data_IF_645353515315
#
_entry.id   IF_645353515315
#
_cell.length_a   1.000
_cell.length_b   1.000
_cell.length_c   1.000
_cell.angle_alpha   90.00
_cell.angle_beta   90.00
_cell.angle_gamma   90.00
#
_symmetry.space_group_name_H-M   'P 1'
#
loop_
_entity.id
_entity.type
_entity.pdbx_description
1 polymer ?
#
# COMPACT_ATOMS: atom_id res chain seq x y z
N UNK A 1 16.33 -23.89 -13.78
CA UNK A 1 16.14 -22.96 -13.00
C UNK A 1 14.75 -22.27 -13.64
N UNK A 2 13.30 -22.24 -13.06
CA UNK A 2 11.95 -21.39 -13.57
C UNK A 2 11.80 -20.86 -12.71
N UNK A 3 11.51 -18.95 -13.43
CA UNK A 3 11.73 -17.95 -12.78
C UNK A 3 10.20 -17.47 -12.90
N UNK A 4 9.44 -16.41 -12.66
CA UNK A 4 8.35 -15.72 -12.66
C UNK A 4 9.10 -14.35 -12.21
N UNK A 5 8.86 -13.51 -13.47
CA UNK A 5 9.53 -12.09 -13.28
C UNK A 5 7.96 -11.31 -13.54
N UNK A 6 7.76 -10.80 -12.81
CA UNK A 6 6.40 -9.57 -12.73
C UNK A 6 7.42 -8.25 -12.68
N UNK A 7 7.17 -7.29 -14.01
CA UNK A 7 7.41 -5.93 -14.45
C UNK A 7 6.47 -5.16 -13.81
N UNK A 8 7.12 -4.03 -13.25
CA UNK A 8 6.18 -2.62 -12.92
C UNK A 8 5.23 -3.46 -11.92
N UNK A 9 5.47 -3.98 -10.92
CA UNK A 9 4.58 -4.08 -9.77
C UNK A 9 3.79 -3.32 -9.39
N UNK A 10 2.21 -3.81 -10.13
CA UNK A 10 0.95 -2.73 -9.16
C UNK A 10 0.72 -3.79 -8.16
N UNK A 11 -0.34 -3.02 -7.41
CA UNK A 11 -0.93 -3.51 -6.10
C UNK A 11 -1.96 -4.52 -6.25
N UNK A 12 -2.30 -4.73 -7.76
CA UNK A 12 -2.99 -5.59 -8.33
C UNK A 12 -2.46 -7.02 -8.66
N UNK A 13 -1.17 -7.34 -8.26
CA UNK A 13 -0.22 -8.47 -8.10
C UNK A 13 -0.37 -8.72 -6.98
N UNK A 14 -1.12 -8.29 -5.76
CA UNK A 14 -1.08 -8.63 -4.47
C UNK A 14 -1.61 -9.82 -4.31
N UNK A 15 -1.34 -10.81 -4.09
CA UNK A 15 -1.94 -12.48 -3.92
C UNK A 15 -1.36 -13.60 -4.33
N UNK A 16 -2.09 -14.87 -4.09
CA UNK A 16 -1.60 -16.18 -4.19
C UNK A 16 -1.01 -16.08 -5.70
N UNK A 17 -0.02 -16.73 -5.40
CA UNK A 17 1.02 -17.32 -6.89
C UNK A 17 0.99 -19.03 -6.68
N UNK A 18 0.38 -19.64 -7.42
CA UNK A 18 0.05 -21.07 -7.26
C UNK A 18 1.07 -21.37 -8.14
N UNK A 19 2.18 -22.27 -7.96
CA UNK A 19 3.33 -22.79 -8.76
C UNK A 19 2.57 -24.20 -8.83
N UNK A 20 2.44 -25.53 -10.31
CA UNK A 20 2.19 -26.20 -10.57
C UNK A 20 2.74 -27.17 -11.56
N UNK A 21 3.26 -28.34 -10.99
CA UNK A 21 4.07 -29.18 -11.07
C UNK A 21 4.08 -30.09 -11.90
N UNK A 22 4.03 -30.75 -13.14
CA UNK A 22 2.78 -32.05 -13.78
C UNK A 22 3.67 -31.76 -14.31
N UNK A 23 4.20 -33.76 -14.74
CA UNK A 23 4.53 -34.40 -15.34
C UNK A 23 3.74 -36.00 -16.08
N UNK A 24 3.69 -36.67 -16.97
CA UNK A 24 3.04 -37.76 -17.40
C UNK A 24 3.57 -38.84 -16.54
N UNK A 25 3.83 -38.67 -15.42
CA UNK A 25 4.32 -39.96 -14.34
C UNK A 25 4.01 -39.52 -13.08
N UNK A 26 2.98 -39.69 -12.11
CA UNK A 26 3.40 -39.05 -10.99
C UNK A 26 1.93 -37.94 -10.82
N UNK A 27 1.72 -37.75 -9.53
CA UNK A 27 0.52 -36.59 -9.39
C UNK A 27 1.10 -35.82 -9.42
N UNK A 28 0.19 -34.38 -10.13
CA UNK A 28 0.37 -32.84 -10.08
C UNK A 28 1.17 -32.38 -8.62
N UNK A 29 2.03 -31.39 -8.44
CA UNK A 29 2.54 -31.40 -7.21
C UNK A 29 2.24 -29.15 -7.38
N UNK A 30 1.20 -29.17 -6.32
CA UNK A 30 0.96 -27.57 -6.28
C UNK A 30 1.32 -27.02 -4.87
N UNK A 31 1.69 -25.61 -5.23
CA UNK A 31 2.91 -24.98 -3.83
C UNK A 31 1.70 -23.42 -4.26
N UNK A 32 1.61 -22.99 -2.66
CA UNK A 32 0.60 -21.99 -3.41
C UNK A 32 1.92 -20.67 -2.25
N UNK A 33 2.38 -19.96 -3.00
CA UNK A 33 2.94 -18.37 -2.20
C UNK A 33 1.99 -17.09 -2.39
N UNK A 34 2.50 -16.36 -1.12
CA UNK A 34 1.46 -15.61 -1.14
C UNK A 34 2.69 -13.88 -1.70
N UNK A 35 2.23 -13.00 -2.65
CA UNK A 35 2.91 -12.07 -3.22
C UNK A 35 2.20 -11.59 -2.38
N UNK A 36 2.49 -9.86 -1.21
CA UNK A 36 2.56 -9.12 -1.24
C UNK A 36 2.83 -7.86 -1.54
N UNK A 37 2.40 -7.22 -2.61
CA UNK A 37 2.51 -5.53 -2.93
C UNK A 37 2.53 -4.55 -2.17
N UNK A 38 3.80 -3.93 -1.65
CA UNK A 38 3.93 -2.87 -0.69
C UNK A 38 3.75 -1.08 -1.35
N UNK A 39 2.99 -0.70 -0.61
CA UNK A 39 3.27 0.63 -1.22
C UNK A 39 3.68 2.30 -0.45
N UNK A 40 4.82 2.74 -1.22
CA UNK A 40 5.41 4.17 -0.53
C UNK A 40 3.83 5.16 0.16
N UNK A 41 4.17 5.83 0.91
CA UNK A 41 3.01 6.88 1.53
C UNK A 41 3.10 7.57 0.57
N UNK A 42 1.64 7.99 -0.04
CA UNK A 42 1.26 9.43 -0.82
C UNK A 42 0.00 10.08 -0.22
N UNK A 43 0.54 10.83 -0.55
CA UNK A 43 -0.69 11.92 -0.26
C UNK A 43 -1.42 12.03 -1.38
N UNK A 44 -2.58 11.68 -1.37
CA UNK A 44 -4.21 11.39 -2.02
C UNK A 44 -4.79 13.51 -2.05
N UNK A 45 -4.64 13.68 -1.01
CA UNK A 45 -4.77 15.01 -0.55
C UNK A 45 -3.87 15.73 0.09
N UNK A 46 -3.63 17.11 -0.64
CA UNK A 46 -2.64 17.84 0.39
C UNK A 46 -3.46 18.71 1.66
N UNK A 47 -3.36 18.95 2.44
CA UNK A 47 -4.20 20.16 3.62
C UNK A 47 -4.09 21.34 3.25
N UNK A 48 -4.96 22.15 3.04
CA UNK A 48 -5.13 23.26 2.30
C UNK A 48 -3.49 24.26 3.09
N UNK A 49 -2.93 25.43 2.28
CA UNK A 49 -1.82 26.14 2.29
C UNK A 49 -2.17 26.77 4.00
N UNK A 50 -3.15 27.37 3.98
CA UNK A 50 -4.05 28.23 4.87
C UNK A 50 -5.65 27.27 5.54
N UNK A 51 -5.82 27.52 6.92
CA UNK A 51 -6.78 27.02 7.24
C UNK A 51 -6.89 28.74 8.45
N UNK A 52 -7.87 29.38 8.63
CA UNK A 52 -8.30 30.45 9.04
C UNK A 52 -9.62 29.62 10.06
N UNK A 53 -9.30 30.22 11.08
CA UNK A 53 -10.38 29.83 12.34
C UNK A 53 -10.87 31.17 13.02
N UNK A 54 -12.29 31.45 13.88
CA UNK A 54 -12.11 32.41 14.79
C UNK A 54 -11.64 31.77 15.91
N UNK A 55 -11.77 33.01 16.95
CA UNK A 55 -11.82 32.82 18.30
C UNK A 55 -12.96 31.48 18.91
N UNK A 56 -12.33 30.62 19.67
CA UNK A 56 -13.78 29.51 20.18
C UNK A 56 -14.21 28.68 18.93
N UNK A 57 -13.56 28.78 17.83
CA UNK A 57 -13.73 27.57 16.47
C UNK A 57 -13.40 26.85 16.28
N UNK A 58 -13.48 25.19 16.04
CA UNK A 58 -13.12 24.28 15.86
C UNK A 58 -12.16 24.30 14.42
N UNK A 59 -10.67 24.74 14.60
CA UNK A 59 -9.86 24.63 13.36
C UNK A 59 -9.72 22.85 12.85
N UNK A 60 -10.09 22.44 11.17
CA UNK A 60 -10.25 20.91 10.89
C UNK A 60 -9.31 20.89 9.52
N UNK A 61 -7.64 20.47 10.07
CA UNK A 61 -6.82 20.38 8.72
C UNK A 61 -7.20 18.80 8.03
N UNK A 62 -7.56 18.56 6.85
CA UNK A 62 -7.76 17.49 6.36
C UNK A 62 -6.62 16.95 5.53
N UNK A 63 -6.28 15.79 5.47
CA UNK A 63 -5.65 15.51 4.86
C UNK A 63 -5.90 13.89 4.46
N UNK A 64 -5.58 13.46 3.14
CA UNK A 64 -5.94 11.62 3.07
C UNK A 64 -4.55 11.51 2.23
N UNK A 65 -4.07 10.18 2.69
CA UNK A 65 -2.70 9.54 2.16
C UNK A 65 -3.57 7.95 2.29
N UNK A 66 -2.66 7.54 1.19
CA UNK A 66 -2.94 6.07 1.11
C UNK A 66 -1.13 5.12 1.24
N UNK A 67 -0.96 4.17 1.63
CA UNK A 67 0.02 2.95 1.83
C UNK A 67 -0.26 1.81 2.42
N UNK A 68 0.93 0.50 1.89
CA UNK A 68 0.40 -0.70 2.40
C UNK A 68 1.47 -0.91 3.00
N UNK A 69 1.89 -1.18 3.89
CA UNK A 69 1.17 -0.97 5.46
C UNK A 69 0.25 0.08 5.45
N UNK A 70 -0.72 0.06 6.57
CA UNK A 70 -1.13 1.14 6.81
C UNK A 70 -0.37 2.38 7.31
N UNK A 71 -0.04 3.73 6.94
CA UNK A 71 0.89 4.82 7.21
C UNK A 71 0.69 5.28 9.17
N UNK A 72 1.61 5.28 9.95
CA UNK A 72 1.71 5.93 11.19
C UNK A 72 1.55 7.76 10.88
N UNK A 73 0.42 8.28 11.35
CA UNK A 73 0.06 9.64 11.21
C UNK A 73 1.51 10.28 12.34
N UNK A 74 2.40 11.25 12.36
CA UNK A 74 2.31 12.19 13.28
C UNK A 74 2.38 13.68 12.71
N UNK A 75 1.62 14.37 13.72
CA UNK A 75 1.39 15.73 12.84
C UNK A 75 2.30 16.54 13.89
N UNK A 76 3.15 17.56 13.81
CA UNK A 76 3.91 18.89 14.47
C UNK A 76 2.95 20.12 14.44
N UNK A 77 3.24 20.36 15.44
CA UNK A 77 2.66 22.13 15.47
C UNK A 77 4.44 22.93 15.94
N UNK A 78 4.44 23.67 14.76
CA UNK A 78 5.96 24.69 15.50
C UNK A 78 5.10 25.23 16.79
N UNK A 79 5.97 25.72 17.53
CA UNK A 79 5.66 26.33 18.62
C UNK A 79 6.09 27.73 18.09
N UNK A 80 5.45 28.85 18.79
CA UNK A 80 5.61 30.14 18.06
C UNK A 80 6.29 30.85 19.33
#
# INVERSE_FOLDING_TARGET
KSVLTVHQTTSKHSGPITLRLENPVGAPIEETVQLQVETAPQLLQKPQPTCEAHLNQTASITFKCLSTPKPTIKLYKNEV
#
